data_IF_576199257787
#
_entry.id   IF_576199257787
#
_cell.length_a   1.000
_cell.length_b   1.000
_cell.length_c   1.000
_cell.angle_alpha   90.00
_cell.angle_beta   90.00
_cell.angle_gamma   90.00
#
_symmetry.space_group_name_H-M   'P 1'
#
loop_
_entity.id
_entity.type
_entity.pdbx_description
1 polymer ?
#
# COMPACT_ATOMS: atom_id res chain seq x y z
N UNK A 1 2.72 28.91 5.88
CA UNK A 1 1.45 28.97 6.88
C UNK A 1 0.61 28.07 6.18
N UNK A 2 -0.15 27.45 6.73
CA UNK A 2 -1.56 26.95 6.05
C UNK A 2 -2.53 28.21 5.87
N UNK A 3 -2.94 27.93 4.55
CA UNK A 3 -4.45 28.65 4.00
C UNK A 3 -5.60 28.05 3.84
N UNK A 4 -6.47 28.72 3.55
CA UNK A 4 -7.79 27.93 3.38
C UNK A 4 -7.46 27.36 1.70
N UNK A 5 -6.78 28.05 0.88
CA UNK A 5 -6.62 27.41 -0.07
C UNK A 5 -5.68 25.66 -0.13
N UNK A 6 -4.21 25.99 1.14
CA UNK A 6 -3.94 24.65 1.39
C UNK A 6 -4.90 23.68 1.22
N UNK A 7 -5.80 24.27 2.51
CA UNK A 7 -6.62 23.00 3.14
C UNK A 7 -7.83 22.69 2.01
N UNK A 8 -8.21 23.71 1.62
CA UNK A 8 -8.90 23.03 -0.07
C UNK A 8 -8.64 21.99 -0.81
N UNK A 9 -7.36 22.57 -1.18
CA UNK A 9 -6.46 21.68 -1.80
C UNK A 9 -5.85 19.77 -1.21
N UNK A 10 -5.72 20.06 0.21
CA UNK A 10 -5.74 18.85 0.32
C UNK A 10 -6.99 17.88 0.53
N UNK A 11 -8.21 18.97 0.86
CA UNK A 11 -9.55 18.03 0.86
C UNK A 11 -9.74 17.57 -0.65
N UNK A 12 -9.92 18.56 -1.23
CA UNK A 12 -10.18 17.72 -2.61
C UNK A 12 -9.59 17.05 -3.37
N UNK A 13 -8.07 16.43 -3.01
CA UNK A 13 -7.22 15.70 -2.86
C UNK A 13 -7.55 14.55 -2.71
N UNK A 14 -7.57 14.37 -1.17
CA UNK A 14 -8.46 13.67 -0.39
C UNK A 14 -9.66 12.49 -1.26
N UNK A 15 -10.52 13.51 -1.50
CA UNK A 15 -11.65 13.11 -2.47
C UNK A 15 -11.55 12.47 -3.39
N UNK A 16 -10.63 13.10 -4.41
CA UNK A 16 -10.37 12.66 -5.48
C UNK A 16 -9.48 11.20 -5.65
N UNK A 17 -8.49 10.68 -4.47
CA UNK A 17 -7.74 9.80 -4.32
C UNK A 17 -8.67 8.65 -3.36
N UNK A 18 -9.90 9.20 -2.73
CA UNK A 18 -10.42 8.01 -2.13
C UNK A 18 -11.38 7.47 -3.45
N UNK A 19 -12.11 8.34 -4.06
CA UNK A 19 -13.02 8.51 -4.92
C UNK A 19 -11.97 7.01 -6.04
N UNK A 20 -11.15 7.40 -6.29
CA UNK A 20 -9.98 6.43 -7.27
C UNK A 20 -9.32 4.90 -6.41
N UNK A 21 -9.17 4.68 -5.15
CA UNK A 21 -9.22 3.94 -4.41
C UNK A 21 -10.29 3.34 -4.62
N UNK A 22 -11.47 3.32 -4.27
CA UNK A 22 -12.78 2.72 -4.32
C UNK A 22 -12.92 2.20 -5.62
N UNK A 23 -12.62 2.71 -6.55
CA UNK A 23 -13.09 1.84 -7.87
C UNK A 23 -11.61 1.15 -8.41
N UNK A 24 -10.69 1.82 -7.96
CA UNK A 24 -9.62 0.58 -8.27
C UNK A 24 -9.71 -0.48 -7.33
N UNK A 25 -9.99 -0.76 -6.27
CA UNK A 25 -9.95 -1.84 -5.49
C UNK A 25 -11.10 -2.70 -5.69
N UNK A 26 -12.54 -2.38 -6.17
CA UNK A 26 -13.43 -3.14 -5.81
C UNK A 26 -13.61 -3.29 -7.33
N UNK A 27 -14.71 -2.15 -8.51
CA UNK A 27 -14.84 -2.78 -9.59
C UNK A 27 -13.88 -3.32 -10.66
N UNK A 28 -12.78 -2.73 -10.52
CA UNK A 28 -11.26 -2.71 -11.26
C UNK A 28 -11.15 -3.64 -11.13
N UNK A 29 -10.43 -4.28 -9.88
CA UNK A 29 -9.57 -5.36 -9.02
C UNK A 29 -10.15 -6.45 -9.77
N UNK A 30 -9.70 -7.10 -10.54
CA UNK A 30 -9.69 -8.66 -10.43
C UNK A 30 -9.53 -9.51 -9.52
N UNK A 31 -10.57 -10.66 -9.77
CA UNK A 31 -10.18 -11.65 -8.50
C UNK A 31 -8.78 -12.69 -8.54
N UNK A 32 -8.03 -12.69 -9.87
CA UNK A 32 -6.79 -12.70 -9.80
C UNK A 32 -6.06 -12.34 -8.59
N UNK A 33 -6.19 -11.09 -9.21
CA UNK A 33 -4.91 -9.55 -8.36
C UNK A 33 -5.16 -9.70 -6.98
N UNK A 34 -6.93 -10.14 -6.51
CA UNK A 34 -7.04 -9.71 -5.32
C UNK A 34 -6.83 -11.09 -4.25
N UNK A 35 -6.46 -12.12 -5.13
CA UNK A 35 -6.41 -13.34 -4.51
C UNK A 35 -4.68 -13.66 -4.57
N UNK A 36 -4.20 -13.11 -5.32
CA UNK A 36 -2.62 -13.39 -6.01
C UNK A 36 -1.63 -12.22 -5.37
N UNK A 37 -1.97 -11.30 -4.56
CA UNK A 37 -1.59 -10.11 -4.48
C UNK A 37 -0.68 -10.29 -2.75
N UNK A 38 -1.10 -10.89 -2.13
CA UNK A 38 -0.75 -11.12 -0.36
C UNK A 38 0.29 -11.77 -0.40
N UNK A 39 1.32 -11.64 0.78
CA UNK A 39 2.51 -12.32 0.92
C UNK A 39 2.29 -13.61 1.61
N UNK A 40 2.79 -14.52 0.57
CA UNK A 40 2.60 -16.00 1.11
C UNK A 40 2.42 -16.38 2.72
N UNK A 41 1.65 -16.94 2.95
CA UNK A 41 1.40 -18.01 4.19
C UNK A 41 2.84 -18.42 4.95
N UNK A 42 2.44 -18.42 6.09
CA UNK A 42 3.54 -19.66 6.71
C UNK A 42 3.72 -20.65 6.41
N UNK A 43 2.44 -21.57 5.81
CA UNK A 43 2.70 -23.20 5.10
C UNK A 43 3.20 -22.86 3.78
N UNK A 44 2.29 -21.80 2.93
CA UNK A 44 3.63 -21.76 1.77
C UNK A 44 4.85 -21.63 1.75
N UNK A 45 5.08 -20.68 2.54
CA UNK A 45 6.79 -20.84 2.79
C UNK A 45 7.35 -21.90 3.62
N UNK A 46 7.03 -22.68 4.40
CA UNK A 46 7.29 -23.60 4.73
C UNK A 46 7.44 -24.76 3.57
N UNK A 47 6.39 -24.64 2.71
CA UNK A 47 6.65 -25.54 1.67
C UNK A 47 7.54 -25.29 0.36
N UNK A 48 8.31 -24.02 0.68
CA UNK A 48 9.18 -23.09 -0.19
C UNK A 48 8.53 -22.34 -1.35
N UNK A 49 7.34 -21.91 -1.14
CA UNK A 49 7.01 -20.74 -2.29
C UNK A 49 8.27 -19.73 -1.51
N UNK A 50 8.28 -19.06 -2.53
CA UNK A 50 8.73 -17.81 -2.51
C UNK A 50 8.68 -16.46 -2.45
N UNK A 51 9.32 -15.98 -0.80
CA UNK A 51 8.70 -14.95 -0.54
C UNK A 51 8.28 -14.01 -1.11
N UNK A 52 8.89 -13.40 -2.39
CA UNK A 52 8.03 -12.44 -3.27
C UNK A 52 6.78 -12.56 -4.17
N UNK A 53 6.25 -13.95 -4.39
CA UNK A 53 5.49 -14.45 -5.14
C UNK A 53 4.52 -13.63 -5.48
N UNK A 54 3.69 -12.89 -4.61
CA UNK A 54 2.49 -11.75 -4.47
C UNK A 54 2.67 -10.70 -5.50
N UNK A 55 4.01 -10.17 -5.26
CA UNK A 55 4.38 -8.94 -5.83
C UNK A 55 4.51 -8.87 -7.24
N UNK A 56 4.73 -9.38 -8.16
CA UNK A 56 3.80 -9.64 -9.54
C UNK A 56 2.03 -9.05 -9.54
N UNK A 57 1.82 -9.54 -8.84
CA UNK A 57 -0.28 -9.38 -8.81
C UNK A 57 -0.26 -8.04 -8.35
N UNK A 58 0.21 -8.10 -6.88
CA UNK A 58 0.49 -6.38 -6.51
C UNK A 58 0.77 -5.81 -7.49
N UNK A 59 1.68 -5.75 -8.65
CA UNK A 59 2.35 -4.36 -9.14
C UNK A 59 1.46 -4.03 -10.15
N UNK A 60 1.09 -5.53 -10.95
CA UNK A 60 -0.47 -4.57 -11.66
C UNK A 60 -1.56 -4.32 -10.92
N UNK A 61 -2.12 -4.48 -9.94
CA UNK A 61 -3.32 -4.29 -8.96
C UNK A 61 -2.83 -2.50 -9.10
N UNK A 62 -1.34 -2.26 -8.19
CA UNK A 62 -1.09 -1.05 -7.89
C UNK A 62 -0.87 -0.24 -9.30
N UNK A 63 -0.55 -0.69 -10.61
CA UNK A 63 -0.74 -0.21 -11.88
C UNK A 63 -2.06 0.62 -12.16
N UNK A 64 -3.08 -0.45 -12.33
CA UNK A 64 -4.16 0.18 -12.33
C UNK A 64 -5.00 0.96 -11.10
N UNK A 65 -4.75 0.77 -10.02
CA UNK A 65 -5.61 1.72 -9.18
C UNK A 65 -4.93 3.07 -9.41
N UNK A 66 -3.09 2.83 -9.45
CA UNK A 66 -2.74 3.96 -9.78
C UNK A 66 -2.91 5.09 -10.73
N UNK A 67 -3.49 4.44 -12.00
CA UNK A 67 -4.10 5.26 -13.01
C UNK A 67 -5.36 5.55 -12.84
N UNK A 68 -6.39 4.90 -11.92
CA UNK A 68 -7.80 5.64 -11.90
C UNK A 68 -7.54 6.71 -10.90
N UNK A 69 -6.71 6.66 -9.65
CA UNK A 69 -6.26 7.80 -8.79
C UNK A 69 -5.46 9.08 -10.11
N UNK A 70 -4.88 9.01 -11.24
CA UNK A 70 -4.34 9.88 -12.03
C UNK A 70 -5.54 10.48 -12.85
N UNK A 71 -6.36 9.75 -13.13
CA UNK A 71 -8.01 9.84 -13.43
C UNK A 71 -8.85 10.53 -12.85
N UNK A 72 -8.38 10.26 -11.50
CA UNK A 72 -9.67 11.44 -10.51
C UNK A 72 -8.89 12.83 -10.43
N UNK A 73 -7.42 12.65 -10.16
CA UNK A 73 -6.79 14.04 -9.69
C UNK A 73 -7.21 14.71 -11.01
N UNK A 74 -7.10 14.32 -12.39
CA UNK A 74 -6.87 14.91 -13.49
C UNK A 74 -8.12 15.48 -13.35
N UNK A 75 -9.07 15.28 -13.26
CA UNK A 75 -11.03 15.23 -13.47
C UNK A 75 -10.83 16.84 -12.11
N UNK A 76 -10.45 16.59 -11.00
CA UNK A 76 -10.31 17.81 -10.03
C UNK A 76 -9.55 18.62 -10.13
N UNK A 77 -8.14 18.50 -10.80
CA UNK A 77 -7.63 19.70 -11.51
C UNK A 77 -8.28 20.61 -12.13
N UNK A 78 -9.48 20.03 -12.93
CA UNK A 78 -10.50 21.28 -13.56
C UNK A 78 -10.82 22.74 -12.95
N UNK A 79 -11.11 22.20 -11.21
CA UNK A 79 -11.60 22.98 -10.22
C UNK A 79 -10.88 23.52 -9.54
N UNK A 80 -10.05 22.54 -9.30
CA UNK A 80 -8.58 22.95 -8.06
C UNK A 80 -7.49 23.23 -8.57
N UNK A 81 -6.47 24.29 -8.18
CA UNK A 81 -5.30 24.29 -8.41
C UNK A 81 -4.20 23.13 -7.91
N UNK A 82 -4.55 22.13 -7.91
CA UNK A 82 -3.34 20.65 -7.34
C UNK A 82 -2.43 21.38 -8.63
N UNK A 83 -1.41 21.42 -8.32
CA UNK A 83 -0.04 21.07 -8.98
C UNK A 83 0.28 19.69 -9.58
N UNK A 84 1.08 19.82 -10.73
CA UNK A 84 1.77 18.33 -11.00
C UNK A 84 2.61 17.73 -10.17
N UNK A 85 3.28 18.04 -9.43
CA UNK A 85 4.39 18.30 -8.93
C UNK A 85 3.29 17.30 -7.36
N UNK A 86 2.55 18.32 -6.72
CA UNK A 86 1.94 17.53 -5.40
C UNK A 86 0.88 16.38 -5.93
N UNK A 87 0.14 16.40 -7.10
CA UNK A 87 -0.57 15.33 -7.62
C UNK A 87 0.38 13.38 -8.06
N UNK A 88 1.54 13.76 -8.15
CA UNK A 88 2.63 12.96 -8.55
C UNK A 88 3.71 12.52 -7.13
N UNK A 89 3.93 13.35 -6.23
CA UNK A 89 3.75 13.32 -4.53
C UNK A 89 2.98 12.33 -3.71
N UNK A 90 1.35 12.71 -4.25
CA UNK A 90 0.65 12.08 -4.00
C UNK A 90 0.44 10.54 -4.26
N UNK A 91 0.31 10.82 -5.79
CA UNK A 91 0.03 9.12 -6.43
C UNK A 91 1.14 8.58 -5.50
N UNK A 92 2.63 8.53 -5.92
CA UNK A 92 4.15 7.94 -5.27
C UNK A 92 3.93 7.62 -3.64
N UNK A 93 3.46 8.31 -2.95
CA UNK A 93 2.82 8.08 -1.35
C UNK A 93 1.65 7.21 -1.43
N UNK A 94 0.68 7.07 -2.05
CA UNK A 94 -0.61 6.37 -2.36
C UNK A 94 -0.22 4.55 -3.05
N UNK A 95 0.46 4.98 -4.03
CA UNK A 95 0.85 3.84 -4.45
C UNK A 95 2.17 3.05 -3.79
N UNK A 96 2.96 3.14 -3.23
CA UNK A 96 3.70 2.73 -2.40
C UNK A 96 3.32 2.29 -1.03
N UNK A 97 2.68 2.98 -0.46
CA UNK A 97 1.91 2.52 0.87
C UNK A 97 0.62 1.19 0.45
N UNK A 98 -0.18 1.63 -0.15
CA UNK A 98 -0.92 0.48 -0.92
C UNK A 98 -0.37 -0.70 -0.85
N UNK A 99 1.25 -0.66 -2.07
CA UNK A 99 1.67 -1.80 -2.44
C UNK A 99 1.96 -3.13 -1.24
N UNK A 100 2.61 -2.14 -0.02
CA UNK A 100 2.71 -2.58 1.05
C UNK A 100 1.78 -2.91 1.63
N UNK A 101 0.35 -2.62 2.53
CA UNK A 101 -0.60 -2.88 3.23
C UNK A 101 -1.32 -3.65 2.29
N UNK A 102 -1.18 -3.90 1.01
CA UNK A 102 -1.79 -5.20 -0.06
C UNK A 102 -1.09 -6.13 0.73
N UNK A 103 0.30 -6.29 0.45
CA UNK A 103 0.47 -8.02 1.38
C UNK A 103 0.13 -8.60 2.35
N UNK A 104 -1.17 -7.88 3.12
CA UNK A 104 -1.76 -8.32 4.24
C UNK A 104 -1.01 -8.67 5.32
N UNK A 105 -0.13 -8.68 5.69
CA UNK A 105 0.77 -8.68 6.99
C UNK A 105 0.25 -7.75 7.82
N UNK A 106 0.44 -6.61 7.16
CA UNK A 106 0.25 -5.48 8.39
C UNK A 106 -1.12 -5.65 8.98
N UNK A 107 -2.28 -6.12 8.24
CA UNK A 107 -3.64 -6.23 8.57
C UNK A 107 -3.50 -7.44 9.72
N UNK A 108 -2.79 -8.27 9.10
CA UNK A 108 -2.68 -9.76 10.18
C UNK A 108 -2.52 -9.08 11.44
N UNK A 109 -1.24 -8.06 11.63
CA UNK A 109 -0.51 -7.82 12.61
C UNK A 109 -1.59 -7.04 13.21
N UNK A 110 -2.21 -5.94 13.09
CA UNK A 110 -3.52 -5.59 13.66
C UNK A 110 -4.70 -6.31 14.19
N UNK A 111 -4.99 -7.44 13.56
CA UNK A 111 -5.79 -8.45 13.64
C UNK A 111 -5.19 -9.52 14.84
N UNK A 112 -4.01 -9.75 15.07
CA UNK A 112 -3.54 -10.41 16.03
C UNK A 112 -3.35 -9.55 16.79
N UNK A 113 -2.66 -8.45 16.83
CA UNK A 113 -2.88 -7.38 18.15
C UNK A 113 -4.15 -7.38 19.13
N UNK A 114 -5.03 -7.45 18.33
CA UNK A 114 -6.52 -7.26 18.83
C UNK A 114 -7.32 -8.34 19.38
N UNK A 115 -6.66 -9.52 19.44
CA UNK A 115 -7.38 -10.44 19.22
C UNK A 115 -8.64 -10.85 18.07
N UNK A 116 -8.78 -10.36 17.33
CA UNK A 116 -9.98 -10.42 16.80
C UNK A 116 -10.19 -11.09 15.69
N UNK A 117 -9.99 -11.85 15.71
CA UNK A 117 -9.61 -13.52 14.76
C UNK A 117 -11.28 -13.92 13.99
N UNK A 118 -12.21 -13.57 15.29
CA UNK A 118 -13.50 -14.25 14.83
C UNK A 118 -14.43 -13.06 14.37
N UNK A 119 -13.69 -11.81 13.92
CA UNK A 119 -14.30 -10.90 12.84
C UNK A 119 -14.63 -11.46 11.74
N UNK A 120 -15.23 -11.72 10.91
CA UNK A 120 -15.13 -12.05 9.51
C UNK A 120 -14.95 -11.05 8.19
N UNK A 121 -15.43 -9.76 9.13
CA UNK A 121 -15.15 -8.49 8.22
C UNK A 121 -13.73 -7.86 8.45
N UNK A 122 -13.22 -7.96 9.30
CA UNK A 122 -12.19 -7.18 10.04
C UNK A 122 -11.04 -7.23 9.00
N UNK A 123 -10.83 -8.23 8.43
CA UNK A 123 -9.49 -8.35 7.53
C UNK A 123 -10.16 -7.20 5.89
N UNK A 124 -11.25 -6.99 5.91
CA UNK A 124 -11.64 -6.17 4.55
C UNK A 124 -11.57 -4.92 5.61
N UNK A 125 -12.43 -4.70 6.82
CA UNK A 125 -12.80 -3.04 7.19
C UNK A 125 -10.80 -2.88 7.79
N UNK A 126 -10.09 -3.49 8.30
CA UNK A 126 -8.35 -2.93 8.85
C UNK A 126 -7.91 -2.69 7.73
N UNK A 127 -8.04 -3.59 6.24
CA UNK A 127 -7.65 -2.97 4.68
C UNK A 127 -7.72 -1.60 4.57
N UNK A 128 -9.07 -1.58 4.35
CA UNK A 128 -9.50 -0.35 3.91
C UNK A 128 -9.43 1.02 4.81
N UNK A 129 -9.29 0.87 6.13
CA UNK A 129 -9.15 1.67 7.16
C UNK A 129 -7.44 2.08 6.99
N UNK A 130 -6.71 1.29 6.84
CA UNK A 130 -5.56 1.66 6.69
C UNK A 130 -4.98 2.14 5.30
N UNK A 131 -5.67 2.03 4.72
CA UNK A 131 -5.58 2.68 3.11
C UNK A 131 -5.72 4.17 3.05
N UNK A 132 -7.22 4.27 3.68
CA UNK A 132 -7.95 5.40 3.70
C UNK A 132 -7.32 6.28 4.71
N UNK A 133 -5.85 5.92 5.33
CA UNK A 133 -5.29 6.72 6.24
C UNK A 133 -4.08 7.41 5.40
N UNK A 134 -3.59 6.42 4.58
CA UNK A 134 -3.21 6.61 3.74
C UNK A 134 -2.69 7.72 2.71
N UNK A 135 -4.61 7.76 2.34
CA UNK A 135 -5.26 8.31 1.30
C UNK A 135 -4.60 10.15 1.71
N UNK A 136 -5.08 10.22 3.00
CA UNK A 136 -5.07 11.04 4.13
C UNK A 136 -3.87 12.44 4.01
N UNK A 137 -2.74 11.03 4.34
CA UNK A 137 -1.18 11.66 4.18
C UNK A 137 -0.71 11.95 2.73
N UNK A 138 -1.30 11.11 1.63
CA UNK A 138 -0.97 11.76 0.78
C UNK A 138 -1.16 12.82 0.18
N UNK A 139 -2.74 12.98 0.41
CA UNK A 139 -3.34 14.08 0.44
C UNK A 139 -2.77 15.45 1.07
N UNK A 140 -2.41 15.19 2.39
CA UNK A 140 -1.77 16.49 3.16
C UNK A 140 -0.14 16.48 2.13
N UNK A 141 0.53 15.66 1.81
CA UNK A 141 1.90 15.61 0.67
C UNK A 141 1.63 16.66 -0.42
N UNK A 142 0.42 15.91 -1.28
CA UNK A 142 0.09 17.00 -2.43
C UNK A 142 0.01 18.11 -2.30
N UNK A 143 -0.70 18.72 -0.98
CA UNK A 143 -0.80 19.85 -0.62
C UNK A 143 0.74 20.72 -0.05
N UNK A 144 1.62 20.32 0.54
CA UNK A 144 2.79 20.85 1.05
C UNK A 144 3.96 20.73 0.37
N UNK A 145 3.74 19.43 -0.55
CA UNK A 145 5.32 19.45 -1.91
C UNK A 145 4.50 20.42 -2.97
N UNK A 146 5.36 21.56 -3.47
CA UNK A 146 5.18 22.39 -4.35
C UNK A 146 6.50 22.57 -5.49
N UNK A 147 7.62 21.94 -4.96
CA UNK A 147 8.97 21.71 -6.10
C UNK A 147 9.70 20.44 -5.65
N UNK A 148 10.28 20.39 -6.69
CA UNK A 148 11.40 19.27 -6.94
C UNK A 148 12.02 18.63 -6.20
N UNK A 149 12.80 19.26 -4.69
CA UNK A 149 13.41 19.02 -3.90
C UNK A 149 12.55 18.23 -3.06
N UNK A 150 10.99 18.99 -3.15
CA UNK A 150 10.10 17.95 -1.74
C UNK A 150 9.63 16.49 -2.74
N UNK A 151 9.56 16.79 -3.67
CA UNK A 151 8.94 16.01 -5.04
C UNK A 151 10.34 14.40 -4.50
N UNK A 152 11.33 14.92 -5.01
CA UNK A 152 12.67 13.74 -4.55
C UNK A 152 12.31 13.25 -3.35
N UNK A 153 12.43 13.93 -2.54
CA UNK A 153 12.32 13.36 -0.60
C UNK A 153 11.12 12.54 -0.68
N UNK A 154 10.22 12.52 -1.75
CA UNK A 154 8.79 11.99 -1.68
C UNK A 154 9.20 10.51 -2.29
N UNK A 155 9.74 10.88 -3.02
CA UNK A 155 10.05 9.54 -3.74
C UNK A 155 10.97 8.56 -3.31
N UNK A 156 11.91 9.38 -3.16
CA UNK A 156 12.94 8.28 -2.06
C UNK A 156 12.46 7.77 -0.62
N UNK A 157 11.59 8.26 0.04
CA UNK A 157 10.54 7.89 1.39
C UNK A 157 10.02 6.84 0.76
N UNK A 158 8.79 6.69 -0.73
CA UNK A 158 8.02 5.98 -1.02
C UNK A 158 8.70 4.31 -1.72
N UNK A 159 10.27 4.77 -1.67
CA UNK A 159 10.70 3.63 -2.21
C UNK A 159 11.43 2.47 -1.43
N UNK A 160 11.65 3.85 -0.30
CA UNK A 160 12.35 2.89 0.90
C UNK A 160 11.16 2.69 1.54
N UNK A 161 9.58 2.80 1.91
CA UNK A 161 8.93 2.15 2.22
C UNK A 161 8.62 0.98 1.37
N UNK A 162 8.65 0.41 -0.03
CA UNK A 162 8.27 -0.88 -0.68
C UNK A 162 9.54 -1.37 -0.22
N UNK A 163 10.86 -1.34 -0.56
CA UNK A 163 11.63 -1.56 0.22
C UNK A 163 11.80 -2.36 1.10
N UNK A 164 11.65 -1.46 2.47
CA UNK A 164 11.30 -2.39 3.94
C UNK A 164 10.20 -3.55 3.79
N UNK A 165 9.22 -3.42 3.26
CA UNK A 165 7.79 -4.43 2.79
C UNK A 165 8.58 -5.48 2.21
N UNK A 166 9.67 -5.77 1.36
CA UNK A 166 10.24 -6.58 0.69
C UNK A 166 11.34 -7.02 1.72
N UNK A 167 11.97 -6.38 2.47
CA UNK A 167 12.94 -6.93 3.69
C UNK A 167 12.04 -7.49 4.51
N UNK A 168 10.99 -7.10 5.06
CA UNK A 168 9.93 -7.62 5.85
C UNK A 168 9.52 -9.32 5.64
N UNK A 169 9.14 -8.95 4.26
CA UNK A 169 9.13 -10.25 3.67
C UNK A 169 10.10 -11.57 3.65
N UNK A 170 11.25 -11.54 3.04
CA UNK A 170 12.14 -11.67 3.55
C UNK A 170 12.86 -12.67 4.67
N UNK A 171 12.45 -11.28 5.64
CA UNK A 171 12.99 -12.08 7.36
C UNK A 171 12.20 -12.87 7.39
N UNK A 172 10.86 -12.91 6.98
CA UNK A 172 9.66 -13.92 7.93
C UNK A 172 10.15 -15.39 6.66
N UNK A 173 9.73 -15.13 5.64
CA UNK A 173 10.69 -16.14 4.77
C UNK A 173 11.52 -17.13 5.45
N UNK A 174 12.46 -16.38 6.03
CA UNK A 174 13.72 -17.26 6.37
C UNK A 174 13.24 -17.29 7.78
N UNK A 175 12.45 -17.18 8.88
CA UNK A 175 12.00 -17.78 9.82
C UNK A 175 10.79 -19.19 9.42
N UNK A 176 10.40 -18.76 8.44
CA UNK A 176 9.07 -20.05 8.32
C UNK A 176 10.14 -21.00 7.78
N UNK A 177 11.33 -21.33 7.43
CA UNK A 177 12.23 -22.50 7.44
C UNK A 177 12.66 -23.02 8.31
N UNK A 178 12.27 -24.74 9.04
CA UNK A 178 12.76 -25.14 9.85
C UNK A 178 13.96 -25.70 9.85
N UNK A 179 14.97 -25.49 11.24
CA UNK A 179 16.14 -25.64 11.29
C UNK A 179 16.33 -27.16 11.01
N UNK A 180 17.55 -27.38 10.08
CA UNK A 180 17.87 -28.75 9.91
C UNK A 180 18.13 -29.38 11.07
N UNK A 181 17.00 -30.85 10.99
CA UNK A 181 17.35 -31.73 12.19
C UNK A 181 18.85 -31.88 12.05
N UNK A 182 20.00 -31.54 13.26
CA UNK A 182 21.07 -32.21 13.34
C UNK A 182 21.07 -32.82 13.66
N UNK A 183 21.15 -34.25 12.80
CA UNK A 183 20.72 -35.89 12.84
C UNK A 183 21.97 -35.65 13.85
N UNK A 184 22.37 -36.01 15.27
CA UNK A 184 22.66 -36.47 16.59
C UNK A 184 23.00 -37.93 16.62
N UNK A 185 23.80 -38.23 15.12
CA UNK A 185 24.41 -39.20 14.97
C UNK A 185 25.88 -39.24 15.86
N UNK A 186 25.42 -39.98 17.15
CA UNK A 186 26.27 -40.69 18.67
C UNK A 186 25.87 -42.01 18.87
N UNK A 187 25.62 -42.69 18.10
CA UNK A 187 25.90 -43.93 18.71
C UNK A 187 26.99 -44.95 17.92
#
# INVERSE_FOLDING_TARGET
MPTVETAAVAAITYAALFAGHHLGDHPLQSTAAATGKAAPGTDELARGAHAWRGWSWCARHVAVYTAVQAACLALVSVVAPLSLIGAIAALAVSASTHAVIDRRWVVRWFLDAKGAHDWTEGPYLVDQSLHLGMLLVAAVVAAGVTGPTGLAVTLVASTAVVAAGLLVERHRARAAVPAPLVARARH
#
